data_IF_300462562856
#
_entry.id   IF_300462562856
#
_cell.length_a   1.000
_cell.length_b   1.000
_cell.length_c   1.000
_cell.angle_alpha   90.00
_cell.angle_beta   90.00
_cell.angle_gamma   90.00
#
_symmetry.space_group_name_H-M   'P 1'
#
loop_
_entity.id
_entity.type
_entity.pdbx_description
1 polymer ?
#
# COMPACT_ATOMS: atom_id res chain seq x y z
N UNK A 1 7.63 11.53 -14.26
CA UNK A 1 6.73 11.76 -13.14
C UNK A 1 7.32 11.36 -12.05
N UNK A 2 7.45 12.16 -10.43
CA UNK A 2 8.16 12.46 -9.31
C UNK A 2 7.55 12.17 -7.93
N UNK A 3 7.81 11.15 -6.93
CA UNK A 3 7.02 11.18 -5.83
C UNK A 3 7.09 12.15 -5.57
N UNK A 4 6.25 13.26 -5.35
CA UNK A 4 5.57 14.88 -4.21
C UNK A 4 5.31 13.87 -3.05
N UNK A 5 4.92 13.25 -2.60
CA UNK A 5 4.28 12.64 -1.54
C UNK A 5 4.08 11.41 -1.23
N UNK A 6 3.83 10.51 0.13
CA UNK A 6 3.91 8.73 0.47
C UNK A 6 2.88 9.10 1.24
N UNK A 7 1.78 8.71 1.49
CA UNK A 7 0.74 8.58 2.60
C UNK A 7 0.60 7.20 3.23
N UNK A 8 0.70 7.08 4.44
CA UNK A 8 0.45 5.41 5.08
C UNK A 8 -0.80 5.17 5.94
N UNK A 9 -1.86 4.27 5.77
CA UNK A 9 -2.58 4.18 6.11
C UNK A 9 -2.94 2.73 6.75
N UNK A 10 -3.83 2.71 7.54
CA UNK A 10 -4.88 1.71 8.34
C UNK A 10 -6.02 1.65 8.24
N UNK A 11 -6.22 0.35 8.05
CA UNK A 11 -8.10 -0.04 7.94
C UNK A 11 -8.23 -0.45 9.16
N UNK A 12 -9.66 0.60 9.15
CA UNK A 12 -10.41 0.24 10.79
C UNK A 12 -10.94 -1.25 10.96
N UNK A 13 -11.43 -1.35 9.77
CA UNK A 13 -12.28 -2.71 9.44
C UNK A 13 -11.35 -4.09 9.82
N UNK A 14 -10.33 -4.03 9.42
CA UNK A 14 -8.99 -4.85 9.34
C UNK A 14 -7.92 -4.48 9.72
N UNK A 15 -7.53 -4.65 11.21
CA UNK A 15 -6.26 -3.60 11.60
C UNK A 15 -5.22 -4.15 11.23
N UNK A 16 -5.18 -5.24 10.44
CA UNK A 16 -3.67 -5.86 10.03
C UNK A 16 -3.51 -5.46 8.71
N UNK A 17 -4.37 -4.62 7.79
CA UNK A 17 -4.19 -4.30 6.74
C UNK A 17 -3.72 -3.11 6.58
N UNK A 18 -2.86 -2.55 5.65
CA UNK A 18 -2.21 -1.29 5.66
C UNK A 18 -1.79 -1.55 4.24
N UNK A 19 -2.17 0.20 3.96
CA UNK A 19 -1.43 0.32 2.80
C UNK A 19 -0.99 1.62 2.23
N UNK A 20 -0.43 1.81 0.95
CA UNK A 20 0.46 3.32 0.85
C UNK A 20 -0.15 4.01 -0.40
N UNK A 21 -0.44 5.56 -0.42
CA UNK A 21 -0.76 6.17 -1.21
C UNK A 21 0.04 7.15 -1.64
N UNK A 22 0.61 7.07 -3.08
CA UNK A 22 1.68 7.90 -3.37
C UNK A 22 0.93 8.56 -4.44
N UNK A 23 1.99 9.84 -4.08
CA UNK A 23 1.11 10.89 -4.96
C UNK A 23 2.12 11.61 -6.16
N UNK A 24 2.00 11.34 -7.48
CA UNK A 24 3.23 11.48 -8.62
C UNK A 24 3.18 12.95 -8.51
N UNK A 25 3.86 13.83 -9.31
CA UNK A 25 3.51 14.86 -9.60
C UNK A 25 4.41 14.72 -11.38
N UNK A 26 3.72 15.25 -12.23
CA UNK A 26 4.05 15.34 -13.81
C UNK A 26 4.00 16.93 -14.12
N UNK A 27 4.44 17.29 -14.80
CA UNK A 27 4.25 18.68 -15.74
C UNK A 27 4.37 18.44 -16.65
N UNK A 28 3.35 19.57 -17.59
CA UNK A 28 3.29 18.87 -19.26
C UNK A 28 3.18 21.06 -19.63
N UNK A 29 4.08 21.13 -20.00
CA UNK A 29 3.76 22.61 -20.19
C UNK A 29 3.26 23.68 -19.31
N UNK A 30 3.75 24.12 -18.58
CA UNK A 30 4.15 24.57 -17.20
C UNK A 30 2.81 24.09 -15.89
N UNK A 31 1.87 23.30 -16.34
CA UNK A 31 0.99 22.74 -15.66
C UNK A 31 0.89 21.50 -15.06
N UNK A 32 0.56 21.45 -13.51
CA UNK A 32 1.15 19.99 -12.92
C UNK A 32 -0.30 19.31 -12.95
N UNK A 33 0.42 17.62 -13.35
CA UNK A 33 -0.98 16.50 -13.33
C UNK A 33 -0.41 16.37 -12.45
N UNK A 34 -1.25 15.71 -11.54
CA UNK A 34 -1.50 14.54 -10.18
C UNK A 34 -1.84 13.38 -10.57
N UNK A 35 -1.18 12.09 -10.20
CA UNK A 35 -1.58 10.74 -10.28
C UNK A 35 -1.52 9.97 -8.67
N UNK A 36 -2.36 9.45 -8.67
CA UNK A 36 -1.98 8.60 -7.14
C UNK A 36 -2.40 7.19 -7.30
N UNK A 37 -1.47 6.22 -6.88
CA UNK A 37 -1.08 5.42 -6.65
C UNK A 37 -1.55 4.49 -5.42
N UNK A 38 -2.46 3.45 -5.44
CA UNK A 38 -2.28 2.95 -3.83
C UNK A 38 -1.54 1.91 -4.18
N UNK A 39 -0.81 0.77 -3.10
CA UNK A 39 -0.10 -0.10 -2.72
C UNK A 39 -0.52 -0.54 -1.62
N UNK A 40 -0.93 -1.97 -1.63
CA UNK A 40 -1.32 -3.23 -0.32
C UNK A 40 -0.60 -4.08 -0.14
N UNK A 41 -0.86 -4.92 0.18
CA UNK A 41 -1.15 -6.64 0.52
C UNK A 41 -1.77 -6.87 0.83
N UNK A 42 -3.12 -7.73 0.11
CA UNK A 42 -3.99 -7.96 0.38
C UNK A 42 -4.66 -9.48 0.29
N UNK A 43 -5.21 -10.01 1.59
CA UNK A 43 -5.92 -11.64 1.29
C UNK A 43 -6.98 -11.88 0.52
N UNK A 44 -6.53 -12.64 -0.26
CA UNK A 44 -8.25 -13.32 -1.31
C UNK A 44 -8.71 -13.08 -0.66
N UNK A 45 -10.30 -12.79 -0.93
CA UNK A 45 -11.15 -12.95 -0.40
C UNK A 45 -11.59 -14.26 0.29
N UNK A 46 -11.73 -14.34 1.36
CA UNK A 46 -12.82 -15.83 2.04
C UNK A 46 -14.39 -14.73 1.63
N UNK A 47 -14.60 -15.45 0.84
CA UNK A 47 -16.46 -15.46 0.55
C UNK A 47 -16.94 -15.42 2.06
N UNK A 48 -17.39 -14.05 2.47
CA UNK A 48 -18.10 -13.86 4.30
C UNK A 48 -19.39 -15.07 4.24
N UNK A 49 -19.07 -16.38 3.91
CA UNK A 49 -20.53 -17.18 5.14
C UNK A 49 -19.99 -16.62 6.22
N UNK A 50 -21.13 -15.87 7.03
CA UNK A 50 -21.43 -15.94 8.47
C UNK A 50 -21.95 -17.16 8.94
N UNK A 51 -21.22 -17.84 9.11
CA UNK A 51 -21.37 -19.35 9.80
C UNK A 51 -21.13 -18.93 11.35
N UNK A 52 -21.58 -18.85 11.96
CA UNK A 52 -21.28 -18.93 13.78
C UNK A 52 -20.80 -20.10 14.03
N UNK A 53 -20.05 -20.68 14.52
CA UNK A 53 -19.24 -21.82 15.64
C UNK A 53 -18.67 -20.75 16.21
N UNK A 54 -18.74 -20.94 17.86
CA UNK A 54 -17.45 -20.85 18.92
C UNK A 54 -16.67 -22.78 19.07
N UNK A 55 -15.77 -22.74 17.99
CA UNK A 55 -14.34 -23.37 18.12
C UNK A 55 -13.44 -22.77 18.67
N UNK A 56 -12.59 -23.31 19.81
CA UNK A 56 -11.59 -23.11 19.79
C UNK A 56 -10.64 -23.45 19.28
N UNK A 57 -10.60 -23.19 17.67
CA UNK A 57 -9.36 -23.87 17.29
C UNK A 57 -7.85 -23.28 17.22
N UNK A 58 -6.92 -23.86 17.61
CA UNK A 58 -5.66 -23.47 17.40
C UNK A 58 -5.37 -23.12 15.95
N UNK A 59 -4.16 -21.75 15.95
CA UNK A 59 -4.12 -21.19 14.63
C UNK A 59 -3.72 -22.34 13.42
N UNK A 60 -4.48 -22.50 13.29
CA UNK A 60 -4.14 -23.78 11.91
C UNK A 60 -3.94 -22.33 10.58
N UNK A 61 -2.82 -22.44 10.38
CA UNK A 61 -2.34 -21.92 8.86
C UNK A 61 -2.97 -21.98 7.93
N UNK A 62 -4.30 -21.58 7.31
CA UNK A 62 -5.23 -21.30 6.20
C UNK A 62 -4.23 -20.71 5.24
N UNK A 63 -3.55 -21.75 4.26
CA UNK A 63 -3.48 -21.53 2.74
C UNK A 63 -3.98 -20.20 2.38
N UNK A 64 -4.30 -18.97 2.53
CA UNK A 64 -4.76 -17.38 2.17
C UNK A 64 -3.76 -16.45 1.82
N UNK A 65 -3.08 -16.97 0.80
CA UNK A 65 -2.16 -16.80 0.01
C UNK A 65 -2.54 -14.25 -0.18
N UNK A 66 -1.62 -14.26 0.99
CA UNK A 66 -1.64 -12.59 0.59
C UNK A 66 -0.89 -11.76 -0.63
N UNK A 67 -1.65 -11.25 -1.51
CA UNK A 67 -0.88 -11.03 -2.64
C UNK A 67 -0.48 -9.43 -2.96
N UNK A 68 0.42 -8.77 -3.44
CA UNK A 68 0.49 -7.57 -3.22
C UNK A 68 -0.10 -6.89 -4.46
N UNK A 69 -0.85 -5.84 -4.16
CA UNK A 69 -1.74 -4.98 -5.14
C UNK A 69 -1.62 -3.79 -5.10
N UNK A 70 -1.66 -3.33 -6.70
CA UNK A 70 -1.57 -2.09 -7.29
C UNK A 70 -2.44 -1.56 -7.99
N UNK A 71 -3.30 -0.08 -7.60
CA UNK A 71 -3.91 0.59 -8.33
C UNK A 71 -3.68 2.21 -8.44
N UNK A 72 -4.16 2.55 -9.73
CA UNK A 72 -3.31 3.85 -10.53
C UNK A 72 -4.91 4.57 -10.78
N UNK A 73 -4.43 5.59 -10.23
CA UNK A 73 -6.00 7.01 -10.43
C UNK A 73 -5.19 7.94 -10.93
N UNK A 74 -6.48 8.81 -12.42
CA UNK A 74 -5.77 10.06 -12.97
C UNK A 74 -5.73 10.96 -11.58
N UNK A 75 -6.55 11.55 -10.66
CA UNK A 75 -6.11 12.06 -9.51
C UNK A 75 -6.62 11.68 -8.58
N UNK A 76 -6.49 12.52 -7.38
CA UNK A 76 -6.83 12.21 -5.91
C UNK A 76 -8.69 12.52 -5.90
N UNK A 77 -9.10 12.81 -6.82
CA UNK A 77 -10.56 13.32 -6.59
C UNK A 77 -10.50 12.21 -7.07
N UNK A 78 -10.34 10.93 -8.23
CA UNK A 78 -11.17 9.78 -8.80
C UNK A 78 -10.20 8.54 -8.13
N UNK A 79 -9.69 9.00 -7.17
CA UNK A 79 -8.93 8.14 -6.35
C UNK A 79 -9.68 7.84 -4.64
N UNK A 80 -10.38 9.08 -4.15
CA UNK A 80 -11.25 9.02 -3.14
C UNK A 80 -12.58 8.04 -3.26
N UNK A 81 -13.23 8.20 -4.07
CA UNK A 81 -14.44 6.72 -3.71
C UNK A 81 -13.88 5.17 -4.23
N UNK A 82 -13.35 5.39 -4.93
CA UNK A 82 -12.49 3.97 -5.20
C UNK A 82 -12.00 3.48 -3.99
N UNK A 83 -11.00 3.90 -3.10
CA UNK A 83 -10.00 3.97 -1.67
C UNK A 83 -11.38 3.83 -0.56
N UNK A 84 -12.83 4.60 -0.81
CA UNK A 84 -13.85 4.33 -0.21
C UNK A 84 -14.31 3.24 -0.10
N UNK A 85 -14.38 3.07 -1.30
CA UNK A 85 -15.27 1.15 -1.51
C UNK A 85 -14.70 0.03 -1.14
N UNK A 86 -13.29 0.39 -1.31
CA UNK A 86 -12.14 -0.60 -1.02
C UNK A 86 -11.85 -0.79 -0.04
N UNK A 87 -11.62 0.15 1.10
CA UNK A 87 -11.05 -0.03 2.34
C UNK A 87 -12.30 0.30 3.48
N UNK A 88 -13.17 0.54 3.07
CA UNK A 88 -14.52 0.65 3.74
C UNK A 88 -14.14 2.32 4.80
N UNK A 89 -13.27 2.37 5.86
CA UNK A 89 -12.97 2.53 6.90
C UNK A 89 -11.38 2.54 6.94
N UNK A 90 -10.94 3.81 7.09
CA UNK A 90 -9.50 3.82 7.44
C UNK A 90 -8.98 5.45 7.67
N UNK A 91 -7.87 5.30 8.22
CA UNK A 91 -6.98 6.10 9.29
C UNK A 91 -5.81 6.35 8.43
N UNK A 92 -4.89 7.90 8.14
CA UNK A 92 -3.98 7.91 7.95
C UNK A 92 -3.03 7.72 9.28
N UNK A 93 -1.75 6.94 9.00
CA UNK A 93 -0.90 7.20 10.13
C UNK A 93 0.41 7.98 10.20
N UNK A 94 0.39 8.47 8.93
CA UNK A 94 1.53 9.31 8.68
C UNK A 94 1.66 9.68 7.66
N UNK A 95 2.69 11.02 7.30
CA UNK A 95 2.76 11.35 5.60
C UNK A 95 4.19 11.57 5.53
N UNK A 96 4.68 11.41 4.61
CA UNK A 96 5.86 12.11 4.09
C UNK A 96 6.23 12.91 2.59
N UNK A 97 6.58 14.04 2.55
CA UNK A 97 6.37 14.73 1.56
C UNK A 97 8.32 14.77 0.99
N UNK A 98 8.17 14.72 -0.01
CA UNK A 98 9.74 14.31 -0.53
C UNK A 98 10.14 15.87 -0.98
N UNK A 99 11.19 16.26 -1.00
CA UNK A 99 12.37 17.19 -1.99
C UNK A 99 12.32 17.02 -3.23
N UNK A 100 11.45 18.26 -4.01
CA UNK A 100 11.96 18.03 -5.20
C UNK A 100 13.17 17.56 -5.69
N UNK A 101 14.80 17.97 -4.86
CA UNK A 101 15.84 17.46 -5.43
C UNK A 101 15.97 16.09 -5.35
N UNK A 102 15.28 15.58 -4.26
CA UNK A 102 15.43 14.22 -3.65
C UNK A 102 14.67 13.61 -4.30
N UNK A 103 13.28 13.49 -4.58
CA UNK A 103 12.12 12.73 -4.82
C UNK A 103 11.92 11.74 -6.12
N UNK A 104 12.27 10.42 -5.25
CA UNK A 104 11.79 9.15 -6.61
C UNK A 104 11.37 9.54 -7.88
N UNK A 105 11.76 8.91 -8.84
CA UNK A 105 11.12 8.27 -9.87
C UNK A 105 10.02 7.64 -9.67
N UNK A 106 9.07 7.73 -10.71
CA UNK A 106 7.75 6.48 -10.74
C UNK A 106 8.75 4.87 -10.70
N UNK A 107 9.40 5.59 -11.76
CA UNK A 107 10.79 3.45 -12.22
C UNK A 107 11.27 3.53 -10.86
N UNK A 108 11.66 4.20 -10.16
CA UNK A 108 12.16 3.80 -8.47
C UNK A 108 11.41 3.54 -7.88
N UNK A 109 10.46 3.95 -7.55
CA UNK A 109 9.07 3.42 -6.26
C UNK A 109 8.70 2.17 -6.98
N UNK A 110 8.63 2.11 -8.74
CA UNK A 110 7.87 0.68 -9.01
C UNK A 110 9.09 -0.49 -8.49
N UNK A 111 10.54 0.09 -8.97
CA UNK A 111 11.51 -0.85 -8.69
C UNK A 111 11.41 -1.37 -6.98
N UNK A 112 11.60 -0.29 -5.87
CA UNK A 112 11.08 -0.59 -4.12
C UNK A 112 10.37 -1.73 -4.19
N UNK A 113 9.05 -1.46 -5.04
CA UNK A 113 7.97 -1.97 -5.09
C UNK A 113 8.12 -3.69 -5.13
N UNK A 114 8.76 -3.43 -6.06
CA UNK A 114 9.10 -5.12 -7.01
C UNK A 114 10.07 -6.03 -6.11
N UNK A 115 11.32 -5.28 -6.16
CA UNK A 115 12.28 -5.77 -4.82
C UNK A 115 11.17 -6.21 -3.55
N UNK A 116 10.83 -5.42 -2.65
CA UNK A 116 10.08 -5.68 -1.62
C UNK A 116 9.13 -6.93 -1.67
N UNK A 117 8.70 -6.75 -3.17
CA UNK A 117 7.64 -8.24 -3.68
C UNK A 117 8.21 -9.61 -3.86
N UNK A 118 9.62 -9.08 -4.26
CA UNK A 118 10.44 -10.60 -4.28
C UNK A 118 10.69 -11.24 -3.01
N UNK A 119 10.95 -9.97 -2.19
CA UNK A 119 11.23 -10.51 -1.08
C UNK A 119 10.41 -11.23 0.07
N UNK A 120 8.99 -11.40 -0.22
CA UNK A 120 7.92 -11.84 0.18
C UNK A 120 8.41 -13.72 0.69
N UNK A 121 8.76 -14.19 -0.23
CA UNK A 121 8.71 -15.37 0.22
C UNK A 121 9.91 -15.88 0.38
N UNK A 122 10.88 -14.97 1.10
CA UNK A 122 12.14 -15.25 1.86
C UNK A 122 11.33 -14.88 3.42
N UNK A 123 10.99 -14.39 3.89
CA UNK A 123 9.99 -14.26 5.11
C UNK A 123 8.53 -15.30 5.09
N UNK A 124 8.63 -16.48 5.56
CA UNK A 124 7.29 -17.52 6.33
C UNK A 124 6.76 -17.00 7.08
N UNK A 125 6.99 -16.22 7.97
CA UNK A 125 6.60 -15.05 9.06
C UNK A 125 5.74 -14.41 8.63
N UNK A 126 5.59 -13.80 7.48
CA UNK A 126 4.62 -12.09 6.69
C UNK A 126 3.72 -12.35 5.92
N UNK A 127 3.68 -14.47 5.86
CA UNK A 127 2.02 -14.47 4.71
C UNK A 127 1.43 -14.35 4.77
N UNK A 128 0.84 -13.64 6.32
CA UNK A 128 0.02 -13.76 6.52
C UNK A 128 -0.48 -11.99 6.90
N UNK A 129 0.76 -11.21 7.01
CA UNK A 129 0.97 -10.32 7.68
C UNK A 129 1.09 -8.80 6.72
N UNK A 130 -0.10 -8.64 6.68
CA UNK A 130 -0.25 -7.10 4.84
C UNK A 130 0.37 -6.10 5.27
N UNK A 131 0.52 -5.87 7.01
CA UNK A 131 1.12 -4.64 7.03
C UNK A 131 2.67 -4.32 6.92
N UNK A 132 3.28 -5.69 7.03
CA UNK A 132 4.84 -5.49 6.30
C UNK A 132 5.06 -5.43 5.08
N UNK A 133 4.74 -5.22 3.99
CA UNK A 133 4.62 -4.91 2.69
C UNK A 133 4.48 -3.47 2.67
N UNK A 134 3.29 -2.47 3.20
CA UNK A 134 3.64 -1.42 3.56
C UNK A 134 4.74 -0.66 4.48
N UNK A 135 4.99 -1.29 5.79
CA UNK A 135 6.12 -0.80 6.28
C UNK A 135 7.56 -0.86 5.42
N UNK A 136 8.21 -1.79 5.14
CA UNK A 136 9.03 -2.35 4.12
C UNK A 136 9.26 -1.15 3.18
N UNK A 137 8.03 -0.91 2.49
CA UNK A 137 8.34 -0.23 0.90
C UNK A 137 8.44 1.57 1.89
N UNK A 138 7.89 1.69 2.85
CA UNK A 138 7.80 2.65 3.47
C UNK A 138 9.04 3.48 4.09
N UNK A 139 9.31 2.39 4.82
CA UNK A 139 11.17 2.06 5.15
C UNK A 139 12.24 2.46 4.10
N UNK A 140 11.78 1.49 3.19
CA UNK A 140 13.15 1.63 2.10
C UNK A 140 12.92 2.92 1.35
N UNK A 141 11.79 3.55 0.91
CA UNK A 141 12.08 4.83 0.42
C UNK A 141 12.59 6.06 1.11
N UNK A 142 11.97 5.95 2.31
CA UNK A 142 12.44 7.18 2.77
C UNK A 142 14.28 6.42 3.35
N UNK A 143 14.85 5.86 3.83
CA UNK A 143 16.28 5.69 3.84
C UNK A 143 16.91 5.84 2.33
N UNK A 144 16.34 5.68 1.19
CA UNK A 144 16.99 5.26 -0.24
C UNK A 144 16.99 7.10 -0.65
N UNK A 145 15.58 7.76 -0.59
CA UNK A 145 15.51 8.98 -0.84
C UNK A 145 15.18 10.22 0.57
N UNK A 146 16.10 10.49 1.10
CA UNK A 146 16.04 11.59 2.27
C UNK A 146 15.57 12.85 1.89
N UNK A 147 15.07 13.55 3.11
CA UNK A 147 15.42 14.74 2.64
C UNK A 147 16.59 15.57 2.80
#
# INVERSE_FOLDING_TARGET
CVLARMEYYKCAGHPEHEFLLFYFRHWIDSCSAQAVVSADRAMQGQNRSLRQSSELVSPSSSDTNAYDSISIYGSPHDAAPELQVRYTQYSRLCTFDFPLSSAPSALQVSTVLSLVHLQAPAYHLYENQCYWFSSAVWGSLKVLFPD
#
